data_IF_066096093676
#
_entry.id   IF_066096093676
#
_cell.length_a   1.000
_cell.length_b   1.000
_cell.length_c   1.000
_cell.angle_alpha   90.00
_cell.angle_beta   90.00
_cell.angle_gamma   90.00
#
_symmetry.space_group_name_H-M   'P 1'
#
loop_
_entity.id
_entity.type
_entity.pdbx_description
1 polymer ?
#
# COMPACT_ATOMS: atom_id res chain seq x y z
N UNK A 1 10.49 -15.72 -7.48
CA UNK A 1 9.28 -15.24 -7.89
C UNK A 1 9.60 -14.29 -8.30
N UNK A 2 8.93 -13.57 -9.45
CA UNK A 2 9.00 -12.51 -9.35
C UNK A 2 7.67 -11.77 -9.83
N UNK A 3 7.14 -10.93 -8.56
CA UNK A 3 5.85 -10.66 -8.12
C UNK A 3 5.97 -9.18 -9.25
N UNK A 4 4.35 -9.41 -10.36
CA UNK A 4 4.34 -7.76 -11.25
C UNK A 4 3.19 -7.02 -10.66
N UNK A 5 3.66 -5.99 -10.56
CA UNK A 5 3.09 -4.59 -9.65
C UNK A 5 2.00 -3.91 -10.73
N UNK A 6 0.98 -3.98 -10.96
CA UNK A 6 -0.37 -2.78 -11.91
C UNK A 6 1.22 -1.43 -11.27
N UNK A 7 0.49 -0.43 -11.70
CA UNK A 7 0.91 1.13 -12.19
C UNK A 7 0.60 1.82 -10.54
N UNK A 8 -0.47 1.13 -10.34
CA UNK A 8 -1.08 1.42 -9.14
C UNK A 8 -0.31 1.20 -7.71
N UNK A 9 -0.11 0.05 -7.95
CA UNK A 9 0.18 -1.27 -6.70
C UNK A 9 1.62 -0.09 -6.64
N UNK A 10 2.31 -0.37 -7.67
CA UNK A 10 3.79 0.19 -7.97
C UNK A 10 3.89 1.68 -6.99
N UNK A 11 2.78 2.67 -7.14
CA UNK A 11 3.21 3.55 -6.47
C UNK A 11 2.99 3.84 -5.08
N UNK A 12 1.85 2.86 -4.79
CA UNK A 12 1.48 2.18 -3.24
C UNK A 12 2.52 2.10 -2.90
N UNK A 13 3.51 0.98 -3.14
CA UNK A 13 4.94 0.41 -2.58
C UNK A 13 5.81 1.56 -2.63
N UNK A 14 6.06 2.30 -3.52
CA UNK A 14 7.09 3.93 -3.22
C UNK A 14 6.30 4.87 -2.72
N UNK A 15 5.17 5.06 -1.82
CA UNK A 15 4.56 5.63 -1.00
C UNK A 15 4.98 4.74 0.27
N UNK A 16 4.77 3.51 0.64
CA UNK A 16 4.94 2.95 1.45
C UNK A 16 6.50 2.40 2.09
N UNK A 17 7.49 2.50 1.15
CA UNK A 17 8.84 2.41 1.09
C UNK A 17 9.66 4.12 1.86
N UNK A 18 8.79 5.29 0.93
CA UNK A 18 9.14 6.64 1.65
C UNK A 18 8.23 6.69 2.80
N UNK A 19 6.83 6.23 3.47
CA UNK A 19 6.55 6.40 4.75
C UNK A 19 6.07 4.87 5.21
N UNK A 20 6.94 4.09 5.73
CA UNK A 20 6.29 3.07 6.26
C UNK A 20 5.26 3.48 7.61
N UNK A 21 4.20 2.52 7.89
CA UNK A 21 3.39 2.80 8.86
C UNK A 21 2.21 3.81 8.92
N UNK A 22 2.17 4.36 7.27
CA UNK A 22 1.04 4.98 7.09
C UNK A 22 -0.20 4.25 7.03
N UNK A 23 -1.09 4.91 7.19
CA UNK A 23 -3.08 5.19 7.35
C UNK A 23 -3.72 5.26 6.11
N UNK A 24 -4.30 4.91 5.36
CA UNK A 24 -4.75 4.88 4.13
C UNK A 24 -5.53 6.59 3.81
N UNK A 25 -5.50 7.17 4.99
CA UNK A 25 -5.80 8.66 4.74
C UNK A 25 -4.38 9.35 4.01
N UNK A 26 -3.23 8.95 4.90
CA UNK A 26 -2.34 9.01 4.59
C UNK A 26 -1.83 9.19 3.08
N UNK A 27 -1.78 8.29 3.09
CA UNK A 27 -1.45 7.54 1.51
C UNK A 27 -2.39 8.01 0.20
N UNK A 28 -3.60 8.61 0.62
CA UNK A 28 -4.93 9.02 -0.41
C UNK A 28 -4.41 10.96 -0.58
N UNK A 29 -3.42 11.39 0.49
CA UNK A 29 -2.53 12.59 0.22
C UNK A 29 -1.63 12.63 -1.07
N UNK A 30 -1.03 11.38 -1.31
CA UNK A 30 0.06 11.65 -2.06
C UNK A 30 -0.41 11.37 -3.73
N UNK A 31 0.36 12.11 -4.63
CA UNK A 31 -0.05 12.71 -5.57
C UNK A 31 0.16 10.85 -6.63
N UNK A 32 -1.26 10.23 -7.26
CA UNK A 32 -1.41 9.76 -8.40
C UNK A 32 -2.52 7.97 -7.49
N UNK A 33 -2.99 8.55 -6.22
CA UNK A 33 -4.13 7.90 -5.83
C UNK A 33 -5.33 8.55 -5.54
N UNK A 34 -5.39 9.68 -6.53
CA UNK A 34 -6.59 10.88 -5.95
C UNK A 34 -7.90 10.19 -6.15
N UNK A 35 -8.41 8.86 -6.64
CA UNK A 35 -10.00 7.89 -6.33
C UNK A 35 -9.77 7.25 -5.20
N UNK A 36 -11.14 7.54 -4.71
CA UNK A 36 -11.33 6.93 -3.26
C UNK A 36 -11.04 5.52 -3.16
N UNK A 37 -11.13 5.17 -4.31
CA UNK A 37 -10.95 3.38 -4.58
C UNK A 37 -9.74 3.10 -4.74
N UNK A 38 -8.81 4.13 -5.17
CA UNK A 38 -7.45 3.19 -5.89
C UNK A 38 -6.65 2.79 -4.32
N UNK A 39 -6.23 3.79 -3.79
CA UNK A 39 -5.15 2.65 -2.38
C UNK A 39 -6.35 2.18 -1.77
N UNK A 40 -7.45 1.69 -1.47
CA UNK A 40 -8.22 0.36 -1.18
C UNK A 40 -7.78 -0.74 -1.55
N UNK A 41 -7.97 -0.45 -3.34
CA UNK A 41 -7.59 -1.31 -4.02
C UNK A 41 -6.49 -1.93 -4.35
N UNK A 42 -5.22 -1.16 -4.58
CA UNK A 42 -3.55 -1.12 -4.49
C UNK A 42 -3.66 -2.30 -3.31
N UNK A 43 -4.21 -1.66 -1.62
CA UNK A 43 -3.46 -2.58 -0.90
C UNK A 43 -4.32 -3.92 -0.45
N UNK A 44 -5.34 -4.13 -1.10
CA UNK A 44 -5.86 -5.69 -1.31
C UNK A 44 -5.03 -6.41 -2.54
N UNK A 45 -4.57 -5.71 -3.67
CA UNK A 45 -3.53 -6.34 -4.45
C UNK A 45 -2.48 -6.82 -3.65
N UNK A 46 -1.50 -6.04 -3.07
CA UNK A 46 -0.73 -6.02 -2.24
C UNK A 46 -0.59 -7.10 -1.02
N UNK A 47 -1.88 -6.98 -0.22
CA UNK A 47 -2.48 -8.27 0.99
C UNK A 47 -2.34 -9.96 0.06
N UNK A 48 -2.86 -9.52 -0.86
CA UNK A 48 -3.50 -11.11 -2.13
C UNK A 48 -2.07 -11.75 -2.13
N UNK A 49 -1.28 -10.88 -2.81
CA UNK A 49 0.67 -10.66 -2.92
C UNK A 49 1.38 -11.22 -1.89
N UNK A 50 0.79 -10.94 -0.48
CA UNK A 50 1.39 -11.19 0.81
C UNK A 50 2.89 -10.16 1.02
N UNK A 51 2.79 -9.42 0.49
CA UNK A 51 3.59 -8.32 0.65
C UNK A 51 3.07 -7.10 1.05
N UNK A 52 2.24 -7.14 2.24
CA UNK A 52 1.74 -6.03 2.80
C UNK A 52 1.41 -6.48 4.67
N UNK A 53 1.97 -6.12 5.41
CA UNK A 53 1.88 -5.65 6.60
C UNK A 53 0.83 -4.49 7.27
N UNK A 54 0.04 -4.86 8.37
CA UNK A 54 -1.03 -3.63 8.80
C UNK A 54 -0.50 -4.23 10.09
N UNK A 55 -0.93 -2.85 11.10
CA UNK A 55 -1.12 -3.30 12.40
C UNK A 55 -2.88 -3.42 12.89
N UNK A 56 -3.19 -3.80 13.96
CA UNK A 56 -4.29 -3.67 14.41
C UNK A 56 -5.10 -2.44 14.89
N UNK A 57 -4.59 -1.52 14.70
CA UNK A 57 -4.78 0.13 15.27
C UNK A 57 -5.80 0.26 14.36
N UNK A 58 -6.96 1.41 14.93
CA UNK A 58 -7.82 2.10 14.37
C UNK A 58 -7.65 3.49 14.34
N UNK A 59 -7.00 3.93 13.15
CA UNK A 59 -7.27 3.42 11.53
C UNK A 59 -6.22 2.40 11.58
N UNK A 60 -6.11 1.57 10.77
CA UNK A 60 -4.74 0.78 10.65
C UNK A 60 -3.67 1.34 10.06
N UNK A 61 -2.74 0.85 10.38
CA UNK A 61 -1.61 1.22 9.55
C UNK A 61 -0.45 0.09 8.69
N UNK A 62 -0.13 0.49 7.75
CA UNK A 62 0.04 -0.23 6.73
C UNK A 62 1.77 -0.01 6.29
N UNK A 63 2.63 -1.52 5.89
CA UNK A 63 4.05 -0.87 5.60
C UNK A 63 4.38 -2.42 4.65
N UNK A 64 5.17 -2.16 3.57
CA UNK A 64 5.96 -2.73 2.70
C UNK A 64 6.36 -3.78 3.38
N UNK A 65 6.06 -5.17 3.60
CA UNK A 65 7.41 -5.89 3.55
C UNK A 65 7.68 -6.81 2.18
N UNK A 66 8.91 -6.60 2.17
CA UNK A 66 9.31 -7.25 1.28
C UNK A 66 10.04 -8.83 1.76
N UNK A 67 9.14 -9.39 1.97
CA UNK A 67 10.32 -10.67 1.69
C UNK A 67 10.69 -11.27 0.77
N UNK A 68 12.39 -10.37 0.63
CA UNK A 68 13.38 -11.07 -0.07
C UNK A 68 13.51 -12.17 0.54
#
# INVERSE_FOLDING_TARGET
MVKFYTSKEQALIDILKAHPNSTVSEMKMHIGLRNRNDVPHALNGLRVKGVLLHTADKPPRYSFSDNQ
#
